data_IF_937694147464
#
_entry.id   IF_937694147464
#
_cell.length_a   1.000
_cell.length_b   1.000
_cell.length_c   1.000
_cell.angle_alpha   90.00
_cell.angle_beta   90.00
_cell.angle_gamma   90.00
#
_symmetry.space_group_name_H-M   'P 1'
#
loop_
_entity.id
_entity.type
_entity.pdbx_description
1 polymer ?
#
# COMPACT_ATOMS: atom_id res chain seq x y z
N UNK A 1 -29.91 -6.03 2.51
CA UNK A 1 -28.80 -5.87 1.69
C UNK A 1 -28.23 -4.73 2.73
N UNK A 2 -26.68 -4.45 3.24
CA UNK A 2 -26.09 -3.66 3.54
C UNK A 2 -25.40 -2.68 3.10
N UNK A 3 -26.08 -1.52 3.63
CA UNK A 3 -25.84 -0.16 2.69
C UNK A 3 -24.33 -0.29 2.26
N UNK A 4 -24.16 0.79 1.12
CA UNK A 4 -22.73 1.02 0.40
C UNK A 4 -22.27 1.59 1.32
N UNK A 5 -21.03 1.42 1.84
CA UNK A 5 -19.97 2.34 2.70
C UNK A 5 -19.68 3.91 2.00
N UNK A 6 -20.19 5.05 2.65
CA UNK A 6 -20.11 6.29 2.18
C UNK A 6 -18.50 6.56 1.83
N UNK A 7 -18.25 6.94 0.41
CA UNK A 7 -16.91 6.88 -0.29
C UNK A 7 -15.92 7.91 0.43
N UNK A 8 -16.76 8.96 1.64
CA UNK A 8 -15.62 9.65 2.54
C UNK A 8 -14.99 8.47 3.43
N UNK A 9 -15.81 8.03 4.08
CA UNK A 9 -15.42 6.59 5.32
C UNK A 9 -14.59 5.87 4.49
N UNK A 10 -14.63 5.72 3.11
CA UNK A 10 -13.33 4.51 2.60
C UNK A 10 -12.24 5.06 2.94
N UNK A 11 -12.25 6.27 2.01
CA UNK A 11 -11.58 7.45 1.64
C UNK A 11 -10.38 7.50 3.18
N UNK A 12 -11.17 7.77 4.13
CA UNK A 12 -10.81 8.04 5.64
C UNK A 12 -10.11 6.67 6.13
N UNK A 13 -10.69 5.54 6.15
CA UNK A 13 -9.91 4.87 6.55
C UNK A 13 -8.95 3.94 5.61
N UNK A 14 -9.02 3.88 4.68
CA UNK A 14 -8.23 3.58 3.72
C UNK A 14 -6.44 4.53 3.89
N UNK A 15 -6.64 6.48 4.09
CA UNK A 15 -6.37 6.74 4.52
C UNK A 15 -5.63 6.94 5.48
N UNK A 16 -6.04 6.40 6.80
CA UNK A 16 -5.51 6.39 8.32
C UNK A 16 -3.83 4.84 7.93
N UNK A 17 -4.75 3.87 7.57
CA UNK A 17 -3.86 3.11 7.28
C UNK A 17 -2.42 3.10 6.08
N UNK A 18 -2.59 3.81 5.12
CA UNK A 18 -1.79 4.20 4.16
C UNK A 18 -1.17 5.00 4.81
N UNK A 19 -1.34 6.51 6.09
CA UNK A 19 -0.51 7.33 6.15
C UNK A 19 0.58 6.36 7.90
N UNK A 20 -0.11 5.04 8.21
CA UNK A 20 0.62 4.77 9.27
C UNK A 20 1.75 3.84 8.07
N UNK A 21 1.37 3.34 7.18
CA UNK A 21 2.49 2.67 6.39
C UNK A 21 3.20 3.54 6.23
N UNK A 22 2.93 5.16 5.47
CA UNK A 22 4.10 5.53 4.84
C UNK A 22 4.92 6.42 6.08
N UNK A 23 4.13 6.87 7.43
CA UNK A 23 5.51 6.76 8.80
C UNK A 23 5.89 5.92 9.19
N UNK A 24 6.09 4.51 8.89
CA UNK A 24 6.55 3.35 9.35
C UNK A 24 7.74 3.31 8.19
N UNK A 25 7.35 3.59 6.90
CA UNK A 25 8.08 3.43 5.76
C UNK A 25 9.71 4.21 5.97
N UNK A 26 9.74 5.36 7.05
CA UNK A 26 10.40 6.43 7.15
C UNK A 26 11.28 5.88 7.85
N UNK A 27 11.15 4.78 8.92
CA UNK A 27 11.69 4.38 10.04
C UNK A 27 12.79 3.30 9.30
N UNK A 28 12.23 2.40 8.19
CA UNK A 28 12.69 0.64 7.84
C UNK A 28 12.91 0.90 6.10
N UNK A 29 14.20 0.92 5.65
CA UNK A 29 13.87 0.25 4.17
C UNK A 29 13.93 -1.22 4.09
N UNK A 30 12.67 -1.60 3.35
CA UNK A 30 12.56 -3.17 3.06
C UNK A 30 13.50 -3.49 1.93
N UNK A 31 13.39 -4.54 2.37
CA UNK A 31 14.00 -5.39 1.05
C UNK A 31 12.70 -6.04 0.20
N UNK A 32 12.67 -5.73 -1.28
CA UNK A 32 12.03 -6.21 -2.04
C UNK A 32 10.58 -7.32 -1.75
N UNK A 33 11.15 -8.37 -0.94
CA UNK A 33 10.58 -9.64 -0.60
C UNK A 33 9.53 -8.77 0.79
N UNK A 34 9.90 -8.23 1.86
CA UNK A 34 9.34 -7.83 2.71
C UNK A 34 8.04 -6.51 2.15
N UNK A 35 8.85 -5.76 1.33
CA UNK A 35 8.18 -4.94 0.82
C UNK A 35 6.97 -5.57 0.55
N UNK A 36 6.73 -6.48 -0.50
CA UNK A 36 5.31 -6.88 -1.30
C UNK A 36 4.82 -7.59 -0.13
N UNK A 37 5.65 -8.42 0.89
CA UNK A 37 4.52 -9.18 2.51
C UNK A 37 4.12 -7.93 3.14
N UNK A 38 4.33 -6.80 3.39
CA UNK A 38 4.06 -5.86 4.10
C UNK A 38 2.61 -5.38 2.58
N UNK A 39 3.18 -4.67 1.70
CA UNK A 39 1.96 -4.17 0.83
C UNK A 39 0.55 -5.17 1.13
N UNK A 40 0.63 -6.35 0.77
CA UNK A 40 -0.66 -7.76 1.47
C UNK A 40 -0.89 -6.97 2.53
N UNK A 41 -0.23 -7.09 3.72
CA UNK A 41 -0.86 -7.22 4.80
C UNK A 41 -1.61 -5.94 5.14
N UNK A 42 -1.02 -4.86 4.99
CA UNK A 42 -1.80 -3.62 4.97
C UNK A 42 -2.95 -3.14 3.97
N UNK A 43 -2.68 -4.08 2.60
CA UNK A 43 -3.92 -4.12 1.95
C UNK A 43 -4.51 -5.04 2.74
N UNK A 44 -4.90 -6.32 3.22
CA UNK A 44 -5.56 -7.02 4.09
C UNK A 44 -6.18 -5.98 5.04
N UNK A 45 -5.36 -5.20 5.71
CA UNK A 45 -6.05 -4.77 6.85
C UNK A 45 -7.11 -3.25 6.38
N UNK A 46 -6.71 -2.55 5.28
CA UNK A 46 -7.12 -1.66 4.46
C UNK A 46 -8.74 -2.31 3.76
N UNK A 47 -8.88 -3.67 3.28
CA UNK A 47 -9.77 -4.12 2.38
C UNK A 47 -10.87 -4.59 3.37
N UNK A 48 -10.47 -5.27 4.65
CA UNK A 48 -11.32 -5.12 5.93
C UNK A 48 -12.36 -4.41 5.84
N UNK A 49 -11.54 -3.25 6.02
CA UNK A 49 -12.81 -2.04 6.67
C UNK A 49 -13.20 -2.01 4.75
N UNK A 50 -12.66 -1.77 4.17
CA UNK A 50 -13.07 -1.01 2.87
C UNK A 50 -14.72 -2.15 1.81
N UNK A 51 -14.30 -3.43 2.31
CA UNK A 51 -15.42 -4.21 1.96
C UNK A 51 -15.67 -4.57 0.39
N UNK A 52 -16.78 -3.92 0.08
CA UNK A 52 -16.80 -3.82 -1.69
C UNK A 52 -15.98 -3.37 -2.23
N UNK A 53 -15.52 -1.92 -1.88
CA UNK A 53 -14.59 -0.83 -2.85
C UNK A 53 -12.69 -1.63 -2.33
N UNK A 54 -13.08 -2.55 -2.22
CA UNK A 54 -11.22 -3.34 -1.38
C UNK A 54 -10.33 -3.02 -2.37
N UNK A 55 -10.09 -3.11 -3.52
CA UNK A 55 -9.73 -3.17 -4.93
C UNK A 55 -8.83 -1.25 -4.04
N UNK A 56 -9.78 -0.54 -4.14
CA UNK A 56 -9.52 1.07 -4.17
C UNK A 56 -8.60 1.08 -3.16
N UNK A 57 -9.07 1.06 -1.73
CA UNK A 57 -8.63 0.30 -0.09
C UNK A 57 -6.73 0.18 -0.59
N UNK A 58 -7.10 -1.16 -1.57
CA UNK A 58 -5.39 -1.39 -2.03
C UNK A 58 -4.27 -0.53 -3.06
N UNK A 59 -5.21 0.50 -3.66
CA UNK A 59 -4.17 1.47 -4.47
C UNK A 59 -4.25 2.75 -3.01
N UNK A 60 -4.75 2.91 -2.62
CA UNK A 60 -4.19 3.84 -1.79
C UNK A 60 -3.65 3.78 -0.53
N UNK A 61 -3.01 2.54 -0.60
CA UNK A 61 -2.21 2.06 0.54
C UNK A 61 -1.05 1.85 -0.48
N UNK A 62 -1.15 1.16 -1.31
CA UNK A 62 0.32 0.30 -2.36
C UNK A 62 0.93 2.03 -2.79
N UNK A 63 0.23 2.71 -3.56
CA UNK A 63 1.10 4.06 -4.24
C UNK A 63 1.87 4.41 -2.97
N UNK A 64 1.51 5.17 -2.05
CA UNK A 64 1.89 6.21 -1.60
C UNK A 64 3.10 5.26 -0.78
N UNK A 65 3.18 4.27 0.31
CA UNK A 65 3.98 3.47 1.06
C UNK A 65 5.28 3.08 -0.12
N UNK A 66 5.00 2.29 -1.49
CA UNK A 66 5.74 2.36 -2.67
C UNK A 66 6.68 3.06 -3.17
N UNK A 67 6.60 4.52 -3.52
CA UNK A 67 6.86 5.75 -3.40
C UNK A 67 7.66 6.22 -2.64
N UNK A 68 7.16 6.18 -1.27
CA UNK A 68 7.92 6.29 0.13
C UNK A 68 9.25 5.42 0.23
N UNK A 69 9.23 4.46 -0.15
CA UNK A 69 10.14 2.84 0.14
C UNK A 69 11.20 3.61 -0.95
N UNK A 70 10.62 4.00 -2.18
CA UNK A 70 11.78 4.40 -3.51
C UNK A 70 12.76 5.87 -2.95
N UNK A 71 11.84 6.42 -2.74
CA UNK A 71 12.17 7.57 -2.37
C UNK A 71 13.59 7.62 -1.08
N UNK A 72 12.91 6.63 0.34
CA UNK A 72 14.04 6.26 1.05
C UNK A 72 15.34 5.62 0.42
N UNK A 73 15.09 4.66 -0.64
CA UNK A 73 16.46 3.86 -0.93
C UNK A 73 17.25 4.71 -2.09
N UNK A 74 16.53 5.89 -2.43
CA UNK A 74 17.61 6.86 -3.36
C UNK A 74 18.00 7.64 -2.44
N UNK A 75 17.51 8.23 -0.95
CA UNK A 75 18.63 8.84 -0.23
C UNK A 75 19.61 8.03 0.47
N UNK A 76 19.54 6.88 0.83
CA UNK A 76 20.42 5.80 1.45
C UNK A 76 21.74 5.45 -0.07
N UNK A 77 21.15 5.62 -1.38
CA UNK A 77 22.09 5.29 -2.49
C UNK A 77 22.67 6.70 -3.08
N UNK A 78 21.72 7.78 -3.22
CA UNK A 78 22.79 9.18 -3.65
C UNK A 78 23.86 9.73 -2.29
N UNK A 79 24.17 8.64 -0.87
CA UNK A 79 25.27 9.02 -0.28
C UNK A 79 26.09 8.06 -0.90
N UNK A 80 26.10 7.42 -1.88
CA UNK A 80 27.00 6.26 -2.69
C UNK A 80 27.25 6.98 -4.29
N UNK A 81 26.52 7.84 -4.64
CA UNK A 81 26.61 8.48 -6.04
C UNK A 81 26.24 7.26 -7.21
N UNK A 82 24.64 7.52 -7.27
CA UNK A 82 24.03 6.83 -8.65
C UNK A 82 22.14 6.89 -8.21
N UNK A 83 21.82 6.42 -8.94
CA UNK A 83 20.90 6.57 -10.39
C UNK A 83 19.75 7.91 -10.68
N UNK A 84 19.25 8.03 -11.60
CA UNK A 84 17.73 8.69 -11.54
C UNK A 84 16.41 7.52 -11.23
N UNK A 85 16.02 7.45 -10.32
CA UNK A 85 14.87 6.65 -9.54
C UNK A 85 13.95 6.94 -9.94
N UNK A 86 13.36 7.91 -10.74
CA UNK A 86 12.30 8.16 -10.87
C UNK A 86 11.71 7.54 -12.03
N UNK A 87 12.74 6.71 -12.91
CA UNK A 87 12.16 5.70 -14.29
C UNK A 87 11.99 4.53 -13.00
N UNK A 88 12.55 3.98 -12.53
CA UNK A 88 12.09 2.77 -12.07
C UNK A 88 10.70 2.92 -10.94
N UNK A 89 9.77 4.23 -10.39
CA UNK A 89 8.84 4.46 -9.89
C UNK A 89 7.86 3.49 -10.30
N UNK A 90 7.06 4.28 -11.68
CA UNK A 90 6.23 3.35 -12.61
C UNK A 90 6.67 1.19 -12.36
N UNK A 91 7.89 1.35 -12.12
CA UNK A 91 8.00 -0.44 -12.43
C UNK A 91 7.68 -1.03 -11.23
N UNK A 92 8.28 -0.46 -10.47
CA UNK A 92 8.34 -1.08 -8.75
C UNK A 92 7.00 -0.82 -8.15
N UNK A 93 5.76 0.44 -8.13
CA UNK A 93 4.35 1.05 -7.74
C UNK A 93 3.98 -0.40 -8.13
N UNK A 94 3.78 -0.48 -9.33
CA UNK A 94 2.54 -1.07 -10.82
C UNK A 94 2.34 -2.25 -9.41
N UNK A 95 4.09 -3.39 -9.67
CA UNK A 95 3.60 -4.52 -8.83
C UNK A 95 3.25 -4.33 -7.74
N UNK A 96 4.15 -3.34 -7.11
CA UNK A 96 3.73 -3.41 -5.21
C UNK A 96 2.43 -3.14 -5.04
N UNK A 97 1.79 -1.91 -5.89
CA UNK A 97 0.09 -1.95 -5.71
C UNK A 97 -0.58 -2.86 -6.28
N UNK A 98 -0.25 -4.03 -6.76
CA UNK A 98 -1.05 -5.08 -7.55
C UNK A 98 -1.23 -5.97 -5.86
N UNK A 99 0.19 -6.10 -5.69
CA UNK A 99 0.38 -6.80 -4.40
C UNK A 99 -0.70 -6.69 -3.06
N UNK A 100 -0.83 -5.05 -2.96
CA UNK A 100 -1.41 -4.02 -1.98
C UNK A 100 -3.21 -4.56 -2.54
N UNK A 101 -3.39 -4.45 -3.53
CA UNK A 101 -4.73 -4.90 -4.10
C UNK A 101 -5.07 -6.07 -3.71
N UNK A 102 -4.18 -6.88 -4.00
CA UNK A 102 -4.42 -8.16 -3.58
C UNK A 102 -4.57 -8.70 -1.92
N UNK A 103 -4.05 -8.21 -1.26
CA UNK A 103 -4.16 -7.75 0.30
C UNK A 103 -5.42 -7.79 0.65
N UNK A 104 -5.45 -6.50 -0.16
CA UNK A 104 -6.81 -5.65 0.56
C UNK A 104 -8.15 -6.60 -0.08
N UNK A 105 -8.23 -7.39 -1.20
CA UNK A 105 -9.26 -8.12 -1.74
C UNK A 105 -9.43 -9.65 -0.90
N UNK A 106 -8.21 -9.89 -0.36
CA UNK A 106 -8.37 -11.03 0.86
C UNK A 106 -8.91 -10.37 1.73
N UNK A 107 -8.45 -9.08 2.77
CA UNK A 107 -9.14 -8.79 3.74
C UNK A 107 -10.86 -8.78 3.67
N UNK A 108 -11.01 -8.25 2.21
CA UNK A 108 -12.44 -7.88 2.27
C UNK A 108 -13.28 -9.14 2.45
N UNK A 109 -12.85 -10.36 1.90
CA UNK A 109 -13.53 -11.56 1.23
C UNK A 109 -13.45 -12.52 2.93
N UNK A 110 -12.12 -11.99 4.19
CA UNK A 110 -12.09 -12.58 5.41
C UNK A 110 -13.34 -11.44 5.91
N UNK A 111 -13.48 -10.48 5.91
CA UNK A 111 -14.67 -10.17 6.29
C UNK A 111 -16.61 -10.74 6.04
N UNK A 112 -16.18 -11.03 4.50
CA UNK A 112 -17.37 -11.10 4.20
C UNK A 112 -17.90 -13.03 4.59
N UNK A 113 -17.26 -13.59 4.69
CA UNK A 113 -17.34 -15.23 5.38
C UNK A 113 -17.00 -15.25 6.73
N UNK A 114 -16.93 -13.89 7.73
CA UNK A 114 -17.20 -13.86 9.14
C UNK A 114 -19.09 -13.26 9.42
#
# INVERSE_FOLDING_TARGET
MKSPIPWSALSLKATVVSAVCVLGSFGVALSPGWLLAALFFFGAVAGFWGARQAWLAGIIVGIPFTVAQITRWSALERAVGTPDYWILVPLVAVPATGMAIVGALTGAWVRNTR
#
